data_IF_598437430834
#
_entry.id   IF_598437430834
#
_cell.length_a   1.000
_cell.length_b   1.000
_cell.length_c   1.000
_cell.angle_alpha   90.00
_cell.angle_beta   90.00
_cell.angle_gamma   90.00
#
_symmetry.space_group_name_H-M   'P 1'
#
loop_
_entity.id
_entity.type
_entity.pdbx_description
1 polymer ?
#
# COMPACT_ATOMS: atom_id res chain seq x y z
N UNK A 1 1.47 -1.83 3.22
CA UNK A 1 1.23 -1.38 4.16
C UNK A 1 0.82 -2.22 5.47
N UNK A 2 1.37 -2.06 6.47
CA UNK A 2 1.39 -3.42 7.71
C UNK A 2 1.85 -2.39 9.09
N UNK A 3 1.42 -2.51 9.72
CA UNK A 3 1.59 -1.93 11.30
C UNK A 3 2.55 -2.30 12.22
N UNK A 4 2.92 -3.70 12.04
CA UNK A 4 3.77 -4.38 12.27
C UNK A 4 5.37 -4.55 12.02
N UNK A 5 6.12 -3.78 11.99
CA UNK A 5 7.02 -3.28 11.64
C UNK A 5 7.89 -4.85 11.11
N UNK A 6 7.77 -5.61 11.78
CA UNK A 6 7.90 -7.61 11.13
C UNK A 6 7.75 -7.96 10.03
N UNK A 7 6.36 -7.49 9.93
CA UNK A 7 5.20 -8.70 8.95
C UNK A 7 5.68 -7.43 8.23
N UNK A 8 6.29 -6.00 8.09
CA UNK A 8 6.40 -5.09 7.08
C UNK A 8 7.58 -5.68 6.38
N UNK A 9 8.80 -5.64 7.24
CA UNK A 9 10.19 -6.64 7.02
C UNK A 9 10.10 -7.54 6.21
N UNK A 10 9.03 -8.35 6.20
CA UNK A 10 8.86 -10.02 5.98
C UNK A 10 8.39 -9.64 4.67
N UNK A 11 7.22 -9.15 4.43
CA UNK A 11 6.51 -8.76 2.98
C UNK A 11 7.43 -8.05 2.49
N UNK A 12 8.22 -7.45 2.37
CA UNK A 12 9.02 -6.59 1.62
C UNK A 12 9.83 -7.36 1.09
N UNK A 13 10.49 -8.29 1.88
CA UNK A 13 11.67 -9.06 1.55
C UNK A 13 11.20 -9.72 0.67
N UNK A 14 10.47 -10.26 1.19
CA UNK A 14 9.38 -11.44 0.20
C UNK A 14 8.89 -11.29 -1.50
N UNK A 15 8.54 -10.04 -1.57
CA UNK A 15 8.28 -9.13 -2.77
C UNK A 15 9.84 -8.70 -3.33
N UNK A 16 10.58 -8.07 -2.60
CA UNK A 16 11.82 -7.95 -3.58
C UNK A 16 12.64 -9.15 -4.38
N UNK A 17 12.37 -10.56 -3.43
CA UNK A 17 12.94 -11.90 -3.97
C UNK A 17 12.24 -12.29 -5.05
N UNK A 18 10.91 -11.89 -4.74
CA UNK A 18 9.45 -11.90 -6.71
C UNK A 18 10.69 -10.98 -7.80
N UNK A 19 11.47 -9.65 -7.37
CA UNK A 19 11.72 -9.06 -8.44
C UNK A 19 11.11 -7.81 -8.58
N UNK A 20 10.23 -7.23 -7.36
CA UNK A 20 9.25 -6.47 -7.57
C UNK A 20 10.36 -5.00 -6.93
N UNK A 21 10.08 -3.75 -7.29
CA UNK A 21 10.51 -2.69 -6.92
C UNK A 21 9.71 -2.19 -5.42
N UNK A 22 9.67 -2.43 -4.36
CA UNK A 22 8.78 -1.99 -3.24
C UNK A 22 9.00 -0.57 -2.32
N UNK A 23 7.78 -0.21 -1.82
CA UNK A 23 8.18 0.95 -1.20
C UNK A 23 7.11 0.97 -0.39
N UNK A 24 7.55 1.02 1.10
CA UNK A 24 7.00 1.07 2.53
C UNK A 24 6.23 2.07 2.67
N UNK A 25 4.96 1.92 3.56
CA UNK A 25 4.26 3.11 3.99
C UNK A 25 3.82 2.98 5.73
N UNK A 26 4.02 3.71 6.80
CA UNK A 26 3.85 3.48 7.85
C UNK A 26 2.72 3.75 8.39
N UNK A 27 1.74 4.26 7.68
CA UNK A 27 0.33 4.94 7.87
C UNK A 27 -0.42 4.96 6.35
N UNK A 28 -1.57 5.08 6.11
CA UNK A 28 -2.32 5.75 5.03
C UNK A 28 -2.57 6.58 4.59
N UNK A 29 -1.52 7.78 5.43
CA UNK A 29 -1.55 9.32 5.44
C UNK A 29 -0.56 9.02 4.25
N UNK A 30 0.47 8.60 4.61
CA UNK A 30 1.93 8.76 3.88
C UNK A 30 1.93 7.52 2.55
N UNK A 31 0.64 6.57 2.53
CA UNK A 31 0.81 5.76 1.28
C UNK A 31 0.02 7.09 0.15
N UNK A 32 -1.50 8.00 0.96
CA UNK A 32 -1.68 8.67 -0.49
C UNK A 32 -1.09 10.09 -0.88
N UNK A 33 -0.04 10.44 -0.22
CA UNK A 33 1.03 11.00 -0.34
C UNK A 33 2.22 10.31 -1.73
N UNK A 34 2.72 9.37 -1.41
CA UNK A 34 3.69 8.53 -2.22
C UNK A 34 2.67 8.11 -3.48
N UNK A 35 1.00 7.61 -3.50
CA UNK A 35 0.77 7.53 -4.93
C UNK A 35 0.22 8.22 -5.15
N UNK A 36 -0.03 9.63 -4.89
CA UNK A 36 -0.22 11.06 -5.11
C UNK A 36 1.22 11.27 -6.15
N UNK A 37 1.84 11.09 -5.44
CA UNK A 37 3.65 11.48 -5.96
C UNK A 37 4.27 10.37 -7.10
N UNK A 38 4.08 9.39 -7.01
CA UNK A 38 4.37 8.42 -8.33
C UNK A 38 3.19 7.11 -8.42
N UNK A 39 3.48 6.37 -9.55
CA UNK A 39 2.56 5.73 -10.10
C UNK A 39 3.21 4.53 -9.32
N UNK A 40 2.06 3.33 -8.85
CA UNK A 40 2.34 2.14 -8.72
C UNK A 40 1.22 1.06 -9.25
N UNK A 41 2.10 -0.15 -10.13
CA UNK A 41 1.29 -0.73 -10.19
C UNK A 41 0.56 -1.85 -9.21
N UNK A 42 0.95 -2.25 -7.99
CA UNK A 42 0.19 -3.08 -7.05
C UNK A 42 0.36 -1.86 -5.79
N UNK A 43 -0.51 -1.93 -4.73
CA UNK A 43 -0.48 -1.59 -3.56
C UNK A 43 -0.99 -2.78 -2.46
N UNK A 44 -0.46 -3.16 -1.59
CA UNK A 44 -1.08 -4.11 -0.74
C UNK A 44 -0.90 -3.19 0.75
N UNK A 45 -2.09 -3.28 0.97
CA UNK A 45 -2.51 -3.14 2.11
C UNK A 45 -3.22 -3.72 3.39
N UNK A 46 -2.60 -3.77 4.59
CA UNK A 46 -3.79 -4.27 5.96
C UNK A 46 -4.71 -4.11 5.56
N UNK A 47 -5.85 -5.11 6.10
CA UNK A 47 -7.12 -4.42 6.41
C UNK A 47 -6.91 -4.37 7.66
N UNK A 48 -6.41 -4.68 8.74
CA UNK A 48 -6.90 -4.55 9.79
C UNK A 48 -5.69 -3.62 11.00
N UNK A 49 -5.82 -1.74 10.44
CA UNK A 49 -4.85 -1.03 10.93
C UNK A 49 -5.89 -0.65 12.50
N UNK A 50 -4.49 -0.56 13.39
CA UNK A 50 -5.30 0.52 14.57
C UNK A 50 -5.74 1.86 14.84
N UNK A 51 -5.50 2.51 14.05
CA UNK A 51 -5.51 3.87 13.54
C UNK A 51 -6.15 4.52 11.96
N UNK A 52 -6.59 3.84 11.37
CA UNK A 52 -7.21 4.06 10.19
C UNK A 52 -7.92 2.97 9.11
N UNK A 53 -8.94 2.73 9.22
CA UNK A 53 -9.71 1.68 7.72
C UNK A 53 -8.76 1.87 6.77
N UNK A 54 -8.22 0.50 6.79
CA UNK A 54 -7.22 0.05 5.49
C UNK A 54 -7.99 0.14 4.10
N UNK A 55 -9.92 0.10 4.67
CA UNK A 55 -10.82 -0.09 3.45
C UNK A 55 -10.61 1.27 3.04
N UNK A 56 -10.77 2.26 4.13
CA UNK A 56 -10.86 3.93 3.23
C UNK A 56 -9.75 4.40 2.57
N UNK A 57 -8.68 4.06 3.11
CA UNK A 57 -7.67 4.45 2.73
C UNK A 57 -7.30 3.78 0.76
N UNK A 58 -7.74 2.76 0.79
CA UNK A 58 -8.25 1.87 -0.55
C UNK A 58 -9.37 2.61 -1.14
N UNK A 59 -10.41 3.38 -0.74
CA UNK A 59 -11.56 3.75 -1.58
C UNK A 59 -10.59 4.89 -1.79
N UNK A 60 -9.89 5.92 -0.90
CA UNK A 60 -9.64 7.06 -1.68
C UNK A 60 -7.87 6.82 -2.63
N UNK A 61 -7.66 5.87 -2.45
CA UNK A 61 -6.56 5.63 -3.41
C UNK A 61 -7.38 5.49 -4.56
N UNK A 62 -8.45 4.54 -4.71
CA UNK A 62 -9.24 4.22 -5.75
C UNK A 62 -10.28 5.16 -6.50
N UNK A 63 -10.60 6.45 -5.67
CA UNK A 63 -11.36 7.23 -5.83
C UNK A 63 -10.84 8.41 -6.63
N UNK A 64 -9.71 8.45 -6.95
CA UNK A 64 -9.04 9.28 -7.90
C UNK A 64 -7.47 10.04 -8.19
N UNK A 65 -6.85 8.71 -7.64
CA UNK A 65 -5.30 9.41 -8.20
C UNK A 65 -5.17 9.34 -10.04
N UNK A 66 -4.19 10.16 -10.73
CA UNK A 66 -4.12 9.51 -11.79
C UNK A 66 -3.04 9.20 -11.94
N UNK A 67 -2.58 8.23 -12.24
CA UNK A 67 -1.72 6.92 -12.45
C UNK A 67 -2.14 5.74 -11.79
N UNK A 68 -3.44 5.20 -10.99
CA UNK A 68 -3.02 3.80 -10.67
C UNK A 68 -4.48 3.03 -11.73
N UNK A 69 -3.54 2.45 -12.34
CA UNK A 69 -4.40 1.82 -13.16
C UNK A 69 -4.90 0.45 -12.31
N UNK A 70 -6.34 0.77 -12.30
CA UNK A 70 -7.65 -0.27 -11.49
C UNK A 70 -6.17 -1.22 -10.68
N UNK A 71 -5.70 -0.64 -9.63
CA UNK A 71 -4.83 -1.42 -8.69
C UNK A 71 -5.79 -2.15 -7.72
N UNK A 72 -5.32 -3.74 -8.43
CA UNK A 72 -6.21 -4.76 -7.52
C UNK A 72 -5.82 -4.94 -5.89
N UNK A 73 -6.82 -4.59 -5.35
CA UNK A 73 -6.32 -5.32 -3.51
C UNK A 73 -6.61 -6.47 -3.51
N UNK A 74 -5.79 -7.39 -2.80
CA UNK A 74 -6.41 -8.70 -2.41
C UNK A 74 -7.43 -8.15 -1.75
N UNK A 75 -8.11 -9.43 -1.71
CA UNK A 75 -9.28 -9.91 -0.79
C UNK A 75 -9.44 -10.30 0.83
#
# INVERSE_FOLDING_TARGET
MEDEPINREIASTMLAYAGLMVDCAEDGLQALERVGSQAYDLILMDVQMPNMDGLEATRRIRGGLPGGGAVPSSP
#
